data_IF_166603560223
#
_entry.id   IF_166603560223
#
_cell.length_a   1.000
_cell.length_b   1.000
_cell.length_c   1.000
_cell.angle_alpha   90.00
_cell.angle_beta   90.00
_cell.angle_gamma   90.00
#
_symmetry.space_group_name_H-M   'P 1'
#
loop_
_entity.id
_entity.type
_entity.pdbx_description
1 polymer ?
#
# COMPACT_ATOMS: atom_id res chain seq x y z
N UNK A 1 -9.80 -5.90 9.02
CA UNK A 1 -8.45 -5.77 9.59
C UNK A 1 -8.68 -4.12 9.63
N UNK A 2 -7.57 -3.44 10.99
CA UNK A 2 -7.82 -2.24 11.30
C UNK A 2 -7.38 -1.12 10.74
N UNK A 3 -5.96 -1.95 9.85
CA UNK A 3 -5.23 -1.32 8.98
C UNK A 3 -5.29 -1.63 7.52
N UNK A 4 -5.96 -0.56 7.36
CA UNK A 4 -6.19 -0.95 5.25
C UNK A 4 -5.10 -0.12 4.44
N UNK A 5 -4.94 -0.96 3.83
CA UNK A 5 -3.80 -0.81 2.75
C UNK A 5 -4.09 0.17 1.70
N UNK A 6 -4.03 1.60 1.03
CA UNK A 6 -4.39 1.93 0.25
C UNK A 6 -3.23 2.44 -1.01
N UNK A 7 -2.56 1.25 -1.14
CA UNK A 7 -1.79 0.96 -1.99
C UNK A 7 -2.81 1.29 -3.53
N UNK A 8 -3.41 0.42 -3.91
CA UNK A 8 -4.41 0.36 -4.99
C UNK A 8 -5.09 1.83 -5.59
N UNK A 9 -5.19 2.71 -3.98
CA UNK A 9 -5.86 3.72 -4.59
C UNK A 9 -5.15 4.65 -5.35
N UNK A 10 -3.93 5.05 -4.45
CA UNK A 10 -2.23 5.49 -4.96
C UNK A 10 -2.09 4.71 -6.10
N UNK A 11 -1.96 4.13 -6.11
CA UNK A 11 -1.47 3.80 -8.03
C UNK A 11 -2.51 4.42 -8.80
N UNK A 12 -3.90 4.40 -8.72
CA UNK A 12 -5.02 4.58 -9.67
C UNK A 12 -4.88 5.99 -9.79
N UNK A 13 -4.54 7.06 -8.29
CA UNK A 13 -4.63 8.23 -8.81
C UNK A 13 -3.06 8.37 -9.34
N UNK A 14 -2.17 7.92 -9.25
CA UNK A 14 -0.92 7.72 -10.28
C UNK A 14 -0.98 7.52 -11.54
N UNK A 15 -2.01 6.56 -12.13
CA UNK A 15 -2.20 5.94 -13.11
C UNK A 15 -0.79 4.94 -13.28
N UNK A 16 -0.67 4.73 -12.26
CA UNK A 16 0.81 3.72 -12.53
C UNK A 16 0.18 2.21 -12.53
N UNK A 17 0.51 1.39 -13.10
CA UNK A 17 0.30 0.07 -13.19
C UNK A 17 1.34 -0.67 -12.01
N UNK A 18 0.54 -2.03 -11.44
CA UNK A 18 1.25 -3.04 -10.78
C UNK A 18 2.79 -2.93 -11.14
N UNK A 19 2.67 -3.28 -12.26
CA UNK A 19 3.92 -3.82 -13.05
C UNK A 19 5.66 -2.47 -12.48
N UNK A 20 4.77 -1.69 -13.05
CA UNK A 20 5.42 -0.62 -12.71
C UNK A 20 6.13 0.08 -11.49
N UNK A 21 4.55 -0.25 -10.60
CA UNK A 21 5.43 -0.03 -9.06
C UNK A 21 6.38 -0.81 -8.58
N UNK A 22 5.95 -2.05 -8.80
CA UNK A 22 6.80 -3.13 -8.47
C UNK A 22 8.34 -3.16 -9.12
N UNK A 23 8.58 -2.21 -10.16
CA UNK A 23 10.10 -2.32 -10.86
C UNK A 23 10.29 -0.63 -10.10
N UNK A 24 9.60 0.07 -9.88
CA UNK A 24 10.12 0.90 -9.34
C UNK A 24 10.61 0.59 -7.43
N UNK A 25 9.41 -0.35 -7.19
CA UNK A 25 10.19 -0.43 -5.66
C UNK A 25 11.12 -1.30 -4.95
N UNK A 26 10.93 -2.02 -6.80
CA UNK A 26 12.27 -3.44 -6.53
C UNK A 26 11.74 -4.47 -5.56
N UNK A 27 10.34 -5.12 -5.96
CA UNK A 27 9.94 -6.14 -5.15
C UNK A 27 8.95 -6.84 -6.44
N UNK A 28 9.13 -7.89 -6.34
CA UNK A 28 8.33 -9.15 -7.10
C UNK A 28 7.14 -8.59 -6.87
N UNK A 29 6.07 -8.82 -8.10
CA UNK A 29 4.74 -8.81 -8.26
C UNK A 29 4.14 -9.19 -7.35
N UNK A 30 4.33 -10.70 -7.27
CA UNK A 30 3.63 -11.39 -6.16
C UNK A 30 3.53 -10.78 -4.65
N UNK A 31 4.81 -9.97 -4.16
CA UNK A 31 4.65 -9.32 -2.92
C UNK A 31 3.94 -8.15 -3.24
N UNK A 32 4.19 -7.92 -4.54
CA UNK A 32 3.27 -6.25 -4.26
C UNK A 32 1.60 -6.86 -4.29
N UNK A 33 1.38 -7.52 -5.08
CA UNK A 33 0.41 -7.65 -4.92
C UNK A 33 -0.66 -8.91 -3.81
N UNK A 34 0.02 -9.20 -3.14
CA UNK A 34 -0.14 -9.43 -1.43
C UNK A 34 -0.29 -8.34 -0.49
N UNK A 35 0.54 -7.15 -0.79
CA UNK A 35 0.28 -5.85 -0.38
C UNK A 35 -1.09 -4.92 -0.34
N UNK A 36 -0.99 -4.82 -2.12
CA UNK A 36 -2.08 -4.45 -2.62
C UNK A 36 -3.14 -4.97 -2.29
N UNK A 37 -3.75 -6.27 -2.31
CA UNK A 37 -4.62 -6.97 -1.46
C UNK A 37 -5.18 -6.45 -0.31
N UNK A 38 -4.35 -6.65 0.45
CA UNK A 38 -4.58 -6.14 2.21
C UNK A 38 -4.08 -7.55 2.52
N UNK A 39 -3.68 -8.07 2.54
CA UNK A 39 -3.28 -9.78 2.59
C UNK A 39 -1.92 -9.42 3.65
N UNK A 40 -0.96 -8.70 3.20
CA UNK A 40 0.00 -8.43 3.99
C UNK A 40 -0.13 -8.39 5.57
N UNK A 41 0.63 -8.89 5.84
CA UNK A 41 0.58 -8.93 7.67
C UNK A 41 1.54 -7.91 8.64
N UNK A 42 2.83 -7.65 7.50
CA UNK A 42 3.69 -6.61 8.01
C UNK A 42 4.65 -5.99 6.04
N UNK A 43 4.68 -4.90 7.36
CA UNK A 43 5.82 -4.13 5.36
C UNK A 43 7.05 -3.01 6.41
N UNK A 44 8.10 -3.75 5.81
CA UNK A 44 9.32 -3.14 5.53
C UNK A 44 9.02 -1.62 5.70
N UNK A 45 10.04 -0.52 7.07
CA UNK A 45 9.81 0.73 6.29
C UNK A 45 10.79 1.35 5.02
N UNK A 46 11.61 0.57 4.85
CA UNK A 46 12.37 0.87 3.32
C UNK A 46 11.46 0.01 2.14
N UNK A 47 10.43 -0.60 2.85
CA UNK A 47 9.27 -1.05 1.48
C UNK A 47 8.46 0.39 1.31
N UNK A 48 8.11 0.74 2.45
CA UNK A 48 7.27 1.75 2.86
C UNK A 48 7.45 2.95 2.30
N UNK A 49 8.79 3.36 2.53
CA UNK A 49 9.31 4.56 1.75
C UNK A 49 9.92 4.29 0.50
N UNK A 50 9.95 3.51 -0.55
CA UNK A 50 10.09 2.86 -1.72
C UNK A 50 9.22 3.64 -2.42
N UNK A 51 7.90 2.93 -1.90
CA UNK A 51 6.74 2.96 -2.52
C UNK A 51 6.40 4.81 -2.40
N UNK A 52 6.38 5.38 -1.07
CA UNK A 52 6.03 6.81 -0.75
C UNK A 52 6.95 7.27 -1.93
N UNK A 53 8.08 7.53 -2.24
CA UNK A 53 8.71 7.82 -3.02
C UNK A 53 8.05 7.66 -4.90
N UNK A 54 8.02 6.26 -4.95
CA UNK A 54 7.52 5.98 -6.54
C UNK A 54 6.09 6.63 -6.50
N UNK A 55 5.35 6.71 -5.58
CA UNK A 55 3.83 7.51 -5.69
C UNK A 55 3.73 8.95 -5.09
N UNK A 56 4.98 9.45 -5.12
CA UNK A 56 5.11 10.85 -4.32
C UNK A 56 3.77 11.08 -3.25
N UNK A 57 3.71 10.67 -2.00
CA UNK A 57 2.81 10.63 -1.45
C UNK A 57 3.36 10.57 0.07
N UNK A 58 2.89 10.41 1.09
CA UNK A 58 2.85 10.14 2.72
C UNK A 58 2.53 9.10 3.15
N UNK A 59 3.16 8.32 4.30
CA UNK A 59 2.90 7.04 4.80
C UNK A 59 1.31 7.25 4.97
N UNK A 60 1.33 8.18 5.59
CA UNK A 60 -0.82 8.11 5.63
C UNK A 60 -1.51 8.19 4.62
N UNK A 61 -0.98 8.40 3.34
CA UNK A 61 -1.78 8.07 2.06
C UNK A 61 -1.73 6.44 2.05
N UNK A 62 -0.79 5.96 1.91
CA UNK A 62 -0.80 4.30 1.78
C UNK A 62 -1.52 3.23 2.97
N UNK A 63 -1.40 3.75 4.09
CA UNK A 63 -1.81 3.00 5.51
C UNK A 63 -3.09 3.89 5.78
N UNK A 64 -4.09 3.10 6.52
CA UNK A 64 -4.84 4.05 7.20
C UNK A 64 -5.61 2.82 8.05
N UNK A 65 -5.62 3.28 9.65
CA UNK A 65 -6.16 2.86 10.77
C UNK A 65 -7.95 2.88 10.62
N UNK A 66 -8.50 2.01 10.35
CA UNK A 66 -9.92 2.20 10.34
C UNK A 66 -10.50 1.46 11.68
N UNK A 67 -11.13 1.98 12.93
CA UNK A 67 -12.04 0.97 13.75
C UNK A 67 -12.62 -0.04 13.08
N UNK A 68 -12.50 -1.33 14.07
CA UNK A 68 -13.68 -2.54 13.39
C UNK A 68 -15.19 -2.16 13.74
N UNK A 69 -15.53 -2.78 12.40
CA UNK A 69 -17.27 -2.62 12.73
C UNK A 69 -17.91 -2.80 13.64
N UNK A 70 -18.76 -2.24 14.27
CA UNK A 70 -20.01 -2.74 14.65
C UNK A 70 -19.68 -2.58 16.34
N UNK A 71 -18.23 -1.76 16.45
CA UNK A 71 -17.44 -1.30 17.47
C UNK A 71 -18.34 0.19 18.17
N UNK A 72 -19.02 0.92 17.32
CA UNK A 72 -19.39 2.00 16.99
C UNK A 72 -20.08 2.30 18.31
N UNK A 73 -20.12 2.36 18.48
CA UNK A 73 -20.73 2.56 19.27
C UNK A 73 -21.27 3.37 19.46
#
# INVERSE_FOLDING_TARGET
>A
MPIIVNVDVMMARRKMSLTELATKVDITLANLSILKTGKAKAIRFSTLEAICKALDCQPGDVLEYVPEQGVVE
#
